data_IF_347488633406
#
_entry.id   IF_347488633406
#
_cell.length_a   1.000
_cell.length_b   1.000
_cell.length_c   1.000
_cell.angle_alpha   90.00
_cell.angle_beta   90.00
_cell.angle_gamma   90.00
#
_symmetry.space_group_name_H-M   'P 1'
#
loop_
_entity.id
_entity.type
_entity.pdbx_description
1 polymer ?
#
# COMPACT_ATOMS: atom_id res chain seq x y z
N UNK A 1 7.84 -8.49 -11.39
CA UNK A 1 6.90 -7.42 -10.89
C UNK A 1 6.17 -7.19 -9.96
N UNK A 2 6.50 -5.63 -9.30
CA UNK A 2 6.61 -4.71 -7.55
C UNK A 2 5.35 -5.76 -6.94
N UNK A 3 5.66 -5.79 -5.77
CA UNK A 3 4.69 -6.17 -4.83
C UNK A 3 4.64 -5.01 -4.34
N UNK A 4 3.36 -4.78 -4.12
CA UNK A 4 2.41 -3.21 -3.17
C UNK A 4 1.28 -3.63 -2.91
N UNK A 5 1.06 -3.00 -1.96
CA UNK A 5 -0.14 -2.81 -0.97
C UNK A 5 -0.98 -3.71 -1.48
N UNK A 6 -1.94 -2.86 -2.52
CA UNK A 6 -2.94 -3.30 -3.04
C UNK A 6 -3.50 -5.02 -3.65
N UNK A 7 -1.88 -5.19 -4.16
CA UNK A 7 -2.01 -6.49 -4.82
C UNK A 7 -2.16 -8.05 -2.83
N UNK A 8 -1.15 -7.23 -2.11
CA UNK A 8 -1.15 -8.09 -1.57
C UNK A 8 -2.73 -8.12 -0.27
N UNK A 9 -3.56 -7.05 -0.82
CA UNK A 9 -4.79 -7.29 0.04
C UNK A 9 -5.58 -7.81 -0.94
N UNK A 10 -5.67 -7.66 -1.94
CA UNK A 10 -6.17 -8.94 -2.99
C UNK A 10 -6.40 -10.47 -2.49
N UNK A 11 -4.47 -10.88 -2.74
CA UNK A 11 -4.15 -12.04 -2.19
C UNK A 11 -4.90 -12.04 -0.47
N UNK A 12 -4.08 -11.23 0.18
CA UNK A 12 -4.94 -11.67 1.30
C UNK A 12 -6.44 -11.72 1.14
N UNK A 13 -7.55 -11.46 0.84
CA UNK A 13 -8.97 -11.40 0.62
C UNK A 13 -9.36 -12.51 -0.03
N UNK A 14 -8.23 -13.16 -1.09
CA UNK A 14 -8.80 -14.19 -1.94
C UNK A 14 -8.55 -15.52 -1.01
N UNK A 15 -6.76 -15.11 0.05
CA UNK A 15 -6.69 -16.43 0.81
C UNK A 15 -7.90 -16.53 1.77
N UNK A 16 -8.26 -15.85 2.14
CA UNK A 16 -9.41 -15.35 3.23
C UNK A 16 -10.61 -16.38 3.16
N UNK A 17 -11.38 -15.78 1.36
CA UNK A 17 -12.40 -16.06 0.84
C UNK A 17 -12.35 -17.84 0.67
N UNK A 18 -11.17 -18.36 -0.10
CA UNK A 18 -10.85 -19.72 -0.59
C UNK A 18 -10.85 -20.58 0.64
N UNK A 19 -10.54 -20.02 1.76
CA UNK A 19 -10.75 -21.25 3.20
C UNK A 19 -11.68 -22.06 3.77
N UNK A 20 -11.67 -23.43 3.10
CA UNK A 20 -12.92 -24.45 3.52
C UNK A 20 -13.23 -24.32 4.84
N UNK A 21 -14.53 -24.40 5.34
CA UNK A 21 -14.18 -25.02 6.72
C UNK A 21 -14.36 -26.52 6.73
N UNK A 22 -15.26 -27.00 5.69
CA UNK A 22 -15.95 -28.45 5.52
C UNK A 22 -14.83 -29.99 5.64
N UNK A 23 -13.46 -29.39 5.55
CA UNK A 23 -13.25 -30.59 5.64
C UNK A 23 -12.88 -31.45 7.25
N UNK A 24 -12.12 -32.87 7.34
CA UNK A 24 -11.99 -33.26 8.40
C UNK A 24 -11.76 -32.95 9.33
N UNK A 25 -12.60 -32.61 10.63
CA UNK A 25 -11.44 -32.10 11.78
C UNK A 25 -9.99 -32.98 12.17
N UNK A 26 -9.21 -32.54 12.58
CA UNK A 26 -7.72 -33.10 12.55
C UNK A 26 -7.49 -32.65 14.27
N UNK A 27 -6.50 -33.21 14.63
CA UNK A 27 -5.38 -33.78 16.04
C UNK A 27 -4.74 -32.78 16.02
N UNK A 28 -5.01 -32.40 17.30
CA UNK A 28 -4.26 -30.90 18.22
C UNK A 28 -4.40 -29.73 17.25
N UNK A 29 -5.85 -29.93 16.20
CA UNK A 29 -6.05 -28.47 15.29
C UNK A 29 -6.11 -27.24 16.31
N UNK A 30 -7.04 -27.79 17.50
CA UNK A 30 -7.08 -26.10 17.96
C UNK A 30 -5.75 -25.61 18.22
N UNK A 31 -4.34 -26.21 19.10
CA UNK A 31 -3.30 -25.76 19.31
C UNK A 31 -2.70 -25.14 17.69
N UNK A 32 -2.91 -25.69 16.99
CA UNK A 32 -2.18 -25.21 15.21
C UNK A 32 -2.78 -24.02 15.05
N UNK A 33 -4.28 -23.79 15.09
CA UNK A 33 -4.97 -22.36 14.89
C UNK A 33 -4.67 -21.55 16.15
N UNK A 34 -4.52 -21.71 17.09
CA UNK A 34 -4.19 -20.73 18.35
C UNK A 34 -2.78 -20.10 17.98
N UNK A 35 -1.55 -21.46 17.86
CA UNK A 35 -0.29 -20.70 17.00
C UNK A 35 -0.21 -19.92 15.81
N UNK A 36 -1.14 -20.36 14.59
CA UNK A 36 -1.48 -19.81 13.79
C UNK A 36 -1.85 -18.21 13.79
N UNK A 37 -2.86 -18.21 14.78
CA UNK A 37 -3.87 -16.49 15.39
C UNK A 37 -2.48 -15.99 15.98
N UNK A 38 -1.58 -16.72 17.09
CA UNK A 38 -0.33 -15.93 17.61
C UNK A 38 0.49 -15.37 16.58
N UNK A 39 0.70 -15.51 15.57
CA UNK A 39 1.41 -15.22 14.82
C UNK A 39 0.86 -13.81 13.78
N UNK A 40 -0.39 -14.08 13.78
CA UNK A 40 -1.26 -13.33 12.46
C UNK A 40 -1.59 -11.86 13.59
N UNK A 41 -2.03 -12.53 14.45
CA UNK A 41 -2.49 -11.21 15.63
C UNK A 41 -1.13 -9.98 15.60
N UNK A 42 -0.34 -10.54 16.12
CA UNK A 42 1.24 -9.72 16.15
C UNK A 42 1.73 -8.72 15.18
N UNK A 43 1.24 -9.55 13.47
CA UNK A 43 1.65 -8.88 12.49
C UNK A 43 0.61 -8.03 12.04
N UNK A 44 -0.89 -8.01 12.40
CA UNK A 44 -1.94 -7.30 12.27
C UNK A 44 -2.06 -6.24 13.10
N UNK A 45 -1.54 -6.48 14.28
CA UNK A 45 -0.52 -4.94 15.03
C UNK A 45 0.33 -3.96 14.66
N UNK A 46 1.37 -4.72 14.29
CA UNK A 46 2.06 -3.84 13.71
C UNK A 46 1.98 -3.39 12.51
N UNK A 47 1.12 -3.89 11.58
CA UNK A 47 0.44 -3.54 10.37
C UNK A 47 -0.59 -2.01 10.74
N UNK A 48 -1.02 -2.50 11.74
CA UNK A 48 -2.61 -1.50 11.92
C UNK A 48 -1.76 -0.36 13.39
N UNK A 49 -0.43 -0.58 13.22
CA UNK A 49 0.57 0.52 14.29
C UNK A 49 0.63 1.03 13.12
N UNK A 50 1.52 0.45 12.13
CA UNK A 50 2.13 1.39 11.15
C UNK A 50 1.18 2.60 10.31
N UNK A 51 0.16 2.14 10.64
CA UNK A 51 -1.11 3.62 9.86
C UNK A 51 -1.06 4.66 10.07
N UNK A 52 -0.49 5.96 9.02
CA UNK A 52 -0.47 7.23 9.29
C UNK A 52 -1.86 7.64 9.91
N UNK A 53 -2.44 7.63 10.90
CA UNK A 53 -3.53 8.22 11.44
C UNK A 53 -2.77 9.79 12.22
N UNK A 54 -3.69 10.41 11.89
CA UNK A 54 -3.85 11.72 12.99
C UNK A 54 -3.83 11.45 14.65
N UNK A 55 -2.73 12.31 14.99
CA UNK A 55 -2.91 12.21 16.61
C UNK A 55 -3.92 12.56 17.30
N UNK A 56 -4.68 11.92 17.93
CA UNK A 56 -5.85 12.34 18.57
C UNK A 56 -6.80 12.36 17.70
N UNK A 57 -6.52 11.34 16.38
CA UNK A 57 -8.42 11.30 15.75
C UNK A 57 -8.90 10.14 15.93
N UNK A 58 -10.30 10.10 15.66
CA UNK A 58 -11.43 9.23 15.45
C UNK A 58 -10.77 8.02 15.00
N UNK A 59 -9.47 7.80 14.09
CA UNK A 59 -8.97 6.68 13.13
C UNK A 59 -8.55 6.48 14.24
N UNK A 60 -7.42 6.92 15.03
CA UNK A 60 -6.33 6.67 15.92
C UNK A 60 -6.90 5.99 17.19
N UNK A 61 -7.84 6.27 18.10
CA UNK A 61 -8.70 5.80 19.22
C UNK A 61 -9.46 4.40 18.34
N UNK A 62 -9.82 4.38 17.16
CA UNK A 62 -10.35 3.12 16.77
C UNK A 62 -9.73 2.05 16.39
N UNK A 63 -8.34 2.75 15.71
CA UNK A 63 -7.35 1.61 15.92
C UNK A 63 -6.46 1.07 17.05
N UNK A 64 -6.70 1.96 18.38
CA UNK A 64 -6.06 1.52 19.84
C UNK A 64 -6.86 0.55 20.17
N UNK A 65 -8.29 1.05 19.96
CA UNK A 65 -9.35 -0.25 20.25
C UNK A 65 -8.98 -1.22 19.59
N UNK A 66 -9.12 -1.69 18.36
CA UNK A 66 -8.34 -3.22 17.94
C UNK A 66 -7.61 -3.49 18.07
N UNK A 67 -6.03 -2.61 18.49
CA UNK A 67 -5.13 -3.32 19.10
C UNK A 67 -5.58 -3.91 20.52
N UNK A 68 -5.97 -2.97 21.09
CA UNK A 68 -6.30 -3.50 22.37
C UNK A 68 -6.84 -5.00 22.79
N UNK A 69 -7.73 -5.29 21.89
CA UNK A 69 -8.61 -6.73 21.49
C UNK A 69 -8.05 -7.68 20.88
N UNK A 70 -6.83 -7.49 19.70
CA UNK A 70 -5.58 -8.31 19.40
C UNK A 70 -4.72 -9.01 20.22
N UNK A 71 -4.01 -8.43 21.38
CA UNK A 71 -3.27 -8.67 22.76
C UNK A 71 -3.36 -9.70 23.23
N UNK A 72 -4.89 -10.59 23.21
CA UNK A 72 -5.43 -11.81 24.01
C UNK A 72 -4.93 -13.05 23.55
N UNK A 73 -4.63 -12.70 22.05
CA UNK A 73 -4.70 -13.69 21.09
C UNK A 73 -2.71 -13.98 20.53
N UNK A 74 -2.32 -13.50 21.10
CA UNK A 74 -0.58 -12.88 20.88
C UNK A 74 -0.03 -14.41 21.64
N UNK A 75 -0.98 -14.91 21.95
CA UNK A 75 -0.22 -16.21 22.86
C UNK A 75 1.55 -16.20 23.49
N UNK A 76 1.98 -17.53 23.85
CA UNK A 76 3.24 -17.40 24.71
C UNK A 76 4.71 -17.14 23.27
N UNK A 77 5.75 -16.55 23.69
CA UNK A 77 6.37 -15.73 22.87
C UNK A 77 7.31 -16.70 22.05
N UNK A 78 7.52 -18.06 22.62
CA UNK A 78 7.65 -19.53 22.26
C UNK A 78 6.97 -20.15 21.84
N UNK A 79 5.71 -20.88 20.63
CA UNK A 79 5.57 -21.61 19.94
C UNK A 79 6.43 -22.66 19.75
N UNK A 80 5.93 -24.04 20.74
CA UNK A 80 6.53 -25.42 20.10
C UNK A 80 6.14 -26.08 19.12
N UNK A 81 4.50 -25.06 19.08
CA UNK A 81 3.13 -26.06 18.03
C UNK A 81 3.45 -24.77 16.62
N UNK A 82 3.25 -26.04 15.71
CA UNK A 82 3.54 -25.57 14.04
C UNK A 82 2.12 -24.70 13.99
N UNK A 83 2.16 -23.69 13.60
CA UNK A 83 0.73 -22.85 13.17
C UNK A 83 0.34 -23.36 12.04
N UNK A 84 -0.97 -23.38 11.60
CA UNK A 84 -2.31 -23.84 10.60
C UNK A 84 -1.12 -23.37 9.03
N UNK A 85 -1.00 -24.07 8.25
CA UNK A 85 -0.46 -23.01 6.87
C UNK A 85 -0.96 -22.37 6.24
N UNK A 86 -2.40 -22.40 6.53
CA UNK A 86 -3.20 -21.47 5.93
C UNK A 86 -3.59 -20.59 6.56
N UNK A 87 -3.59 -20.19 7.77
CA UNK A 87 -3.12 -19.01 8.94
C UNK A 87 -1.58 -18.64 8.37
N UNK A 88 -0.42 -19.07 8.39
CA UNK A 88 1.11 -18.85 8.24
C UNK A 88 0.99 -17.85 6.49
N UNK A 89 0.16 -18.62 5.86
CA UNK A 89 0.05 -17.46 4.47
C UNK A 89 -0.58 -16.25 4.77
N UNK A 90 -1.55 -16.17 5.05
CA UNK A 90 -1.84 -14.54 5.79
C UNK A 90 -1.33 -13.70 6.76
N UNK A 91 -0.51 -14.97 7.52
CA UNK A 91 0.61 -14.02 8.50
C UNK A 91 1.75 -13.33 7.44
N UNK A 92 1.93 -14.10 7.21
CA UNK A 92 3.15 -13.08 5.66
C UNK A 92 3.02 -12.36 4.93
N UNK A 93 1.61 -12.80 4.47
CA UNK A 93 1.38 -11.23 3.57
C UNK A 93 1.05 -10.23 4.35
N UNK A 94 0.51 -10.44 5.65
CA UNK A 94 -0.18 -9.08 7.12
C UNK A 94 1.05 -8.28 7.08
N UNK A 95 2.38 -9.37 7.36
CA UNK A 95 3.73 -8.89 7.86
C UNK A 95 4.66 -8.24 6.73
N UNK A 96 3.88 -8.74 5.71
CA UNK A 96 4.54 -7.74 4.35
C UNK A 96 4.17 -5.90 4.15
N UNK A 97 3.01 -6.48 4.55
CA UNK A 97 2.00 -5.13 4.35
C UNK A 97 2.62 -4.13 5.29
N UNK A 98 2.85 -4.82 6.44
CA UNK A 98 3.44 -4.34 8.04
C UNK A 98 4.82 -3.52 7.58
N UNK A 99 5.38 -4.26 6.80
CA UNK A 99 7.00 -4.36 6.29
C UNK A 99 6.76 -2.54 5.37
N UNK A 100 6.50 -2.64 4.31
CA UNK A 100 5.91 -1.96 3.73
C UNK A 100 5.88 -0.74 3.81
N UNK A 101 4.18 -0.66 4.82
CA UNK A 101 4.08 0.82 5.60
C UNK A 101 5.06 0.97 6.73
N UNK A 102 6.17 0.30 7.40
CA UNK A 102 7.10 0.90 7.94
C UNK A 102 8.22 1.20 7.35
N UNK A 103 8.59 0.83 6.03
CA UNK A 103 9.34 1.11 4.93
C UNK A 103 9.25 2.34 4.72
N UNK A 104 8.27 2.50 4.36
CA UNK A 104 7.16 3.71 3.37
C UNK A 104 7.04 4.79 4.49
N UNK A 105 7.08 4.51 5.61
CA UNK A 105 6.94 5.70 7.26
C UNK A 105 8.28 6.64 6.88
N UNK A 106 7.87 7.82 6.30
CA UNK A 106 9.04 8.55 6.09
C UNK A 106 9.27 9.35 7.90
N UNK A 107 10.63 8.59 8.31
CA UNK A 107 10.95 10.02 9.23
C UNK A 107 11.94 11.05 8.51
N UNK A 108 10.97 12.14 7.68
CA UNK A 108 11.92 13.04 7.15
C UNK A 108 12.05 13.91 8.60
N UNK A 109 13.81 14.19 8.59
CA UNK A 109 14.09 14.93 9.53
C UNK A 109 14.33 16.39 8.31
N UNK A 110 13.63 17.13 8.35
CA UNK A 110 14.67 18.41 7.88
C UNK A 110 15.42 19.03 8.74
N UNK A 111 16.71 18.93 8.20
CA UNK A 111 17.66 19.70 8.62
C UNK A 111 17.64 21.12 8.70
N UNK A 112 17.46 21.61 10.21
CA UNK A 112 17.74 22.98 10.02
C UNK A 112 18.47 23.62 8.99
N UNK A 113 18.16 24.76 8.36
CA UNK A 113 19.15 25.22 7.52
C UNK A 113 20.37 25.28 8.02
N UNK A 114 21.47 24.34 7.27
CA UNK A 114 22.83 24.96 7.41
C UNK A 114 23.01 26.36 7.54
N UNK A 115 23.73 26.67 8.93
CA UNK A 115 23.73 28.11 9.59
C UNK A 115 24.81 29.18 8.66
N UNK A 116 24.51 29.04 7.58
CA UNK A 116 25.58 29.85 6.54
C UNK A 116 25.43 31.05 6.31
N UNK A 117 23.98 31.80 6.37
CA UNK A 117 24.06 33.17 5.90
C UNK A 117 22.98 34.24 7.27
N UNK A 118 22.87 33.64 8.77
CA UNK A 118 22.33 34.86 9.43
C UNK A 118 23.32 34.81 10.74
N UNK A 119 24.13 35.23 11.38
CA UNK A 119 24.67 35.62 12.29
C UNK A 119 24.27 35.46 13.81
N UNK A 120 23.22 36.06 13.77
CA UNK A 120 22.36 35.93 15.24
C UNK A 120 20.58 35.43 15.18
N UNK A 121 20.26 34.22 14.65
CA UNK A 121 19.19 33.83 14.36
C UNK A 121 19.03 32.56 15.69
N UNK A 122 17.85 32.68 16.29
CA UNK A 122 17.53 31.53 17.47
C UNK A 122 17.75 29.81 16.88
N UNK A 123 18.42 28.80 17.65
CA UNK A 123 18.37 27.79 17.14
C UNK A 123 16.80 27.34 17.22
N UNK A 124 16.17 26.58 15.91
CA UNK A 124 15.04 26.39 16.39
C UNK A 124 15.06 24.68 15.86
N UNK A 125 14.39 23.91 16.79
CA UNK A 125 14.37 22.40 16.86
C UNK A 125 14.27 22.16 15.71
N UNK A 126 14.68 20.81 14.89
CA UNK A 126 13.97 19.94 13.06
C UNK A 126 12.66 20.32 13.54
N UNK A 127 12.55 20.94 12.21
CA UNK A 127 10.98 21.00 11.53
C UNK A 127 10.00 19.28 11.06
N UNK A 128 9.64 18.65 11.83
CA UNK A 128 8.83 17.92 11.59
C UNK A 128 7.88 17.89 10.53
N UNK A 129 8.07 18.15 9.32
CA UNK A 129 7.35 18.20 8.20
C UNK A 129 6.12 17.23 7.49
N UNK A 130 5.60 16.53 8.11
CA UNK A 130 4.85 15.42 7.85
C UNK A 130 4.17 15.37 6.19
N UNK A 131 4.60 14.35 5.28
CA UNK A 131 4.03 13.80 4.21
C UNK A 131 2.57 14.17 4.57
N UNK A 132 1.71 14.39 3.57
CA UNK A 132 0.29 14.83 3.64
C UNK A 132 -0.75 13.74 4.13
N UNK A 133 -1.31 13.64 5.09
CA UNK A 133 -1.46 12.88 5.82
C UNK A 133 -2.63 11.94 5.36
N UNK A 134 -2.86 10.85 5.30
CA UNK A 134 -4.08 10.01 4.26
C UNK A 134 -5.38 9.58 5.50
N UNK A 135 -5.69 10.00 6.29
CA UNK A 135 -6.48 9.44 6.93
C UNK A 135 -7.65 8.79 6.10
N UNK A 136 -8.23 9.00 5.18
CA UNK A 136 -9.42 8.21 4.28
C UNK A 136 -8.21 6.79 3.96
N UNK A 137 -7.05 7.23 3.47
CA UNK A 137 -6.88 6.17 3.26
C UNK A 137 -5.78 5.31 3.84
N UNK A 138 -5.43 5.42 5.18
CA UNK A 138 -5.31 4.55 6.45
C UNK A 138 -6.87 4.31 7.18
N UNK A 139 -7.97 4.55 6.93
CA UNK A 139 -9.18 3.96 7.35
C UNK A 139 -9.48 2.99 6.34
N UNK A 140 -9.52 3.24 5.17
CA UNK A 140 -10.01 2.17 4.13
C UNK A 140 -8.49 0.95 4.09
N UNK A 141 -7.56 1.05 4.60
CA UNK A 141 -6.71 0.21 4.84
C UNK A 141 -6.74 -0.75 5.66
N UNK A 142 -6.91 0.04 6.97
CA UNK A 142 -7.35 -0.97 8.25
C UNK A 142 -8.81 -1.79 7.61
N UNK A 143 -9.65 -0.53 7.05
CA UNK A 143 -11.17 -1.81 7.13
C UNK A 143 -11.01 -3.08 6.45
N UNK A 144 -9.94 -2.69 5.14
CA UNK A 144 -9.30 -4.04 4.21
C UNK A 144 -8.89 -4.97 4.99
N UNK A 145 -8.00 -4.66 5.99
CA UNK A 145 -7.16 -5.82 6.97
C UNK A 145 -8.55 -6.52 7.56
N UNK A 146 -9.37 -5.80 8.27
CA UNK A 146 -9.81 -6.17 9.45
C UNK A 146 -11.02 -7.28 8.23
N UNK A 147 -11.59 -6.57 7.27
CA UNK A 147 -12.29 -7.73 6.43
C UNK A 147 -11.98 -8.65 6.42
N UNK A 148 -10.94 -8.85 6.43
CA UNK A 148 -10.10 -10.26 5.41
C UNK A 148 -10.01 -11.23 7.30
N UNK A 149 -9.26 -9.85 8.00
CA UNK A 149 -9.41 -10.84 9.17
C UNK A 149 -10.82 -11.47 10.29
N UNK A 150 -12.09 -10.56 9.86
CA UNK A 150 -13.44 -11.46 9.99
C UNK A 150 -13.64 -12.89 9.24
N UNK A 151 -13.33 -12.26 7.86
CA UNK A 151 -13.25 -14.31 7.11
C UNK A 151 -12.62 -15.26 7.86
N UNK A 152 -11.22 -14.89 7.86
CA UNK A 152 -10.54 -15.78 8.77
C UNK A 152 -10.76 -16.22 10.37
N UNK A 153 -11.58 -15.52 10.79
CA UNK A 153 -12.04 -15.19 12.10
C UNK A 153 -13.43 -16.46 11.81
N UNK A 154 -14.42 -16.27 11.39
CA UNK A 154 -15.05 -17.07 11.07
C UNK A 154 -14.80 -18.40 10.51
N UNK A 155 -14.27 -18.94 9.41
CA UNK A 155 -13.56 -19.73 9.51
C UNK A 155 -13.24 -20.73 10.50
N UNK A 156 -12.45 -20.62 11.08
CA UNK A 156 -11.69 -20.46 12.67
C UNK A 156 -13.04 -20.83 13.61
N UNK A 157 -13.75 -19.84 13.78
CA UNK A 157 -15.03 -20.48 14.56
C UNK A 157 -15.41 -21.69 14.31
N UNK A 158 -15.84 -21.94 12.79
CA UNK A 158 -16.17 -23.16 12.34
C UNK A 158 -15.44 -24.32 12.47
N UNK A 159 -14.16 -24.13 12.14
CA UNK A 159 -13.30 -25.44 12.29
C UNK A 159 -13.36 -25.94 14.22
N UNK A 160 -13.61 -24.83 15.19
CA UNK A 160 -13.44 -24.90 16.64
C UNK A 160 -14.44 -25.34 17.07
N UNK A 161 -15.78 -25.27 16.25
CA UNK A 161 -16.61 -25.87 16.40
C UNK A 161 -16.88 -27.47 15.82
N UNK A 162 -16.53 -27.85 14.25
CA UNK A 162 -16.07 -29.05 14.10
C UNK A 162 -15.46 -29.86 14.93
N UNK A 163 -14.28 -29.24 15.70
CA UNK A 163 -13.59 -29.71 16.70
C UNK A 163 -14.55 -29.79 18.03
N UNK A 164 -15.31 -29.67 18.29
CA UNK A 164 -16.12 -29.51 19.56
C UNK A 164 -14.76 -28.93 20.64
N UNK A 165 -14.45 -27.96 19.98
CA UNK A 165 -13.83 -26.77 21.29
C UNK A 165 -14.38 -25.26 21.29
N UNK A 166 -15.77 -25.25 21.27
CA UNK A 166 -16.05 -23.80 20.81
C UNK A 166 -16.26 -23.26 22.53
N UNK A 167 -16.31 -24.25 23.50
CA UNK A 167 -16.42 -22.77 24.84
C UNK A 167 -14.75 -22.46 25.30
N UNK A 168 -13.75 -22.78 25.00
CA UNK A 168 -12.56 -22.07 24.95
C UNK A 168 -11.86 -20.91 24.76
N UNK A 169 -11.15 -20.68 25.80
CA UNK A 169 -10.73 -19.06 25.80
C UNK A 169 -10.27 -18.33 24.38
N UNK A 170 -9.95 -19.27 23.49
CA UNK A 170 -9.07 -19.19 22.68
C UNK A 170 -11.05 -18.63 21.52
N UNK A 171 -11.17 -19.63 21.63
CA UNK A 171 -12.62 -19.52 21.09
C UNK A 171 -13.35 -18.21 21.49
N UNK A 172 -13.41 -17.54 22.53
CA UNK A 172 -13.84 -16.86 23.21
C UNK A 172 -13.35 -15.34 22.34
N UNK A 173 -12.01 -15.43 22.58
CA UNK A 173 -11.28 -14.15 21.83
C UNK A 173 -11.54 -13.59 20.51
N UNK A 174 -11.65 -15.11 19.80
CA UNK A 174 -12.01 -15.03 18.37
C UNK A 174 -13.58 -14.69 17.83
N UNK A 175 -14.30 -14.68 19.01
CA UNK A 175 -15.45 -14.20 18.44
C UNK A 175 -15.90 -12.96 19.13
N UNK A 176 -14.76 -12.38 19.77
CA UNK A 176 -14.56 -10.90 20.09
C UNK A 176 -13.98 -10.10 18.91
N UNK A 177 -13.00 -10.46 18.27
CA UNK A 177 -12.21 -9.76 17.11
C UNK A 177 -13.59 -9.95 16.04
N UNK A 178 -13.81 -11.09 15.70
CA UNK A 178 -15.30 -11.63 14.63
C UNK A 178 -16.23 -10.30 14.80
N UNK A 179 -16.87 -10.09 15.89
CA UNK A 179 -17.77 -9.07 16.28
C UNK A 179 -17.43 -7.70 16.19
N UNK A 180 -16.21 -7.59 16.31
CA UNK A 180 -15.41 -6.12 15.95
C UNK A 180 -15.13 -5.84 14.69
N UNK A 181 -14.86 -6.61 13.80
CA UNK A 181 -14.54 -6.64 12.24
C UNK A 181 -15.79 -6.89 11.60
N UNK A 182 -17.15 -7.42 12.04
CA UNK A 182 -18.47 -7.33 11.48
C UNK A 182 -18.67 -6.58 10.26
N UNK A 183 -18.32 -4.88 11.04
CA UNK A 183 -18.40 -4.13 10.35
C UNK A 183 -18.06 -3.26 9.13
N UNK A 184 -16.97 -3.75 9.42
CA UNK A 184 -15.70 -3.75 8.31
C UNK A 184 -15.65 -4.48 7.22
N UNK A 185 -16.39 -5.73 7.27
CA UNK A 185 -16.85 -6.43 6.28
C UNK A 185 -17.85 -6.34 5.58
N UNK A 186 -19.00 -6.09 6.31
CA UNK A 186 -20.02 -5.83 5.71
C UNK A 186 -19.72 -4.13 4.44
N UNK A 187 -19.30 -3.66 5.00
CA UNK A 187 -18.68 -2.31 3.97
C UNK A 187 -18.01 -2.54 2.59
N UNK A 188 -18.61 -1.52 1.96
CA UNK A 188 -18.21 -1.81 0.23
C UNK A 188 -17.00 -1.66 -0.13
N UNK A 189 -16.24 -2.96 -0.75
CA UNK A 189 -14.76 -3.01 -1.04
C UNK A 189 -14.81 -1.37 -1.93
N UNK A 190 -15.42 -0.71 -2.63
CA UNK A 190 -14.92 0.39 -3.09
C UNK A 190 -14.80 1.11 -2.40
N UNK A 191 -15.57 1.33 -1.22
CA UNK A 191 -15.57 2.54 -0.58
C UNK A 191 -13.90 2.02 0.72
N UNK A 192 -13.34 0.57 0.44
CA UNK A 192 -11.83 0.67 1.49
C UNK A 192 -10.82 1.48 0.47
N UNK A 193 -11.14 1.12 -0.66
CA UNK A 193 -9.56 1.23 -1.74
C UNK A 193 -9.09 2.92 -1.20
N UNK A 194 -7.56 3.12 -1.32
CA UNK A 194 -7.31 4.22 -0.66
C UNK A 194 -5.47 4.90 -1.32
N UNK A 195 -5.25 5.75 -1.47
CA UNK A 195 -3.81 6.16 -1.68
C UNK A 195 -2.48 5.52 -1.61
N UNK A 196 -2.88 4.49 0.01
CA UNK A 196 -1.96 3.57 0.73
C UNK A 196 -1.30 1.97 -0.20
N UNK A 197 -3.03 1.65 -1.14
CA UNK A 197 -2.59 0.46 -2.26
C UNK A 197 -1.50 0.40 -2.91
N UNK A 198 -0.87 1.81 -3.29
CA UNK A 198 -0.32 2.07 -4.24
C UNK A 198 1.36 2.05 -3.47
N UNK A 199 1.34 1.80 -2.32
CA UNK A 199 2.71 1.50 -1.69
C UNK A 199 3.56 0.47 -2.52
N UNK A 200 4.58 0.37 -2.46
CA UNK A 200 5.32 -1.10 -3.41
C UNK A 200 6.73 -1.17 -2.84
N UNK A 201 7.20 -2.32 -2.67
CA UNK A 201 8.44 -2.08 -2.45
C UNK A 201 9.47 -2.07 -3.01
N UNK A 202 9.33 -1.26 -3.88
CA UNK A 202 10.48 -0.46 -4.39
C UNK A 202 11.00 0.75 -3.60
N UNK A 203 12.23 0.87 -2.88
CA UNK A 203 12.40 2.15 -2.36
C UNK A 203 12.63 3.11 -3.25
N UNK A 204 11.91 4.28 -3.04
CA UNK A 204 11.97 5.71 -3.57
C UNK A 204 13.01 6.14 -4.14
N UNK A 205 14.56 5.54 -3.64
CA UNK A 205 16.06 6.01 -3.70
C UNK A 205 16.17 4.76 -4.50
N UNK A 206 15.87 3.81 -5.14
CA UNK A 206 16.54 2.53 -6.23
C UNK A 206 16.52 3.30 -7.40
N UNK A 207 18.01 3.11 -7.74
CA UNK A 207 18.82 3.70 -8.91
C UNK A 207 17.99 2.69 -10.36
N UNK A 208 16.84 2.63 -10.52
CA UNK A 208 16.02 1.02 -11.73
C UNK A 208 14.89 2.52 -12.00
N UNK A 209 14.64 1.70 -13.55
CA UNK A 209 13.54 2.47 -14.06
C UNK A 209 12.28 2.77 -13.12
N UNK A 210 12.12 1.49 -12.33
CA UNK A 210 11.44 1.70 -11.44
C UNK A 210 10.92 2.06 -10.17
N UNK A 211 12.24 2.46 -9.76
CA UNK A 211 12.71 3.82 -8.51
C UNK A 211 11.91 4.89 -9.55
N UNK A 212 12.67 4.94 -10.79
CA UNK A 212 12.69 6.24 -11.28
C UNK A 212 11.03 6.35 -11.70
N UNK A 213 10.50 5.77 -11.68
CA UNK A 213 8.87 5.62 -12.17
C UNK A 213 7.91 5.91 -10.70
N UNK A 214 8.53 5.69 -9.47
CA UNK A 214 7.81 5.96 -8.32
C UNK A 214 8.22 7.17 -7.76
N UNK A 215 9.68 7.69 -7.89
CA UNK A 215 9.49 8.67 -7.76
C UNK A 215 9.12 10.06 -8.61
N UNK A 216 9.03 9.75 -10.13
CA UNK A 216 8.02 10.39 -10.47
C UNK A 216 6.32 10.91 -10.48
N UNK A 217 5.96 9.33 -10.01
CA UNK A 217 4.50 9.44 -9.98
C UNK A 217 4.55 10.35 -8.80
N UNK A 218 5.10 9.77 -7.49
CA UNK A 218 4.75 10.39 -6.05
C UNK A 218 5.05 12.07 -6.29
N UNK A 219 6.06 12.62 -7.35
CA UNK A 219 6.35 14.00 -7.11
C UNK A 219 5.00 14.81 -8.34
N UNK A 220 4.60 13.95 -9.41
CA UNK A 220 3.55 14.14 -10.17
C UNK A 220 2.25 14.68 -9.00
N UNK A 221 2.15 13.95 -8.24
CA UNK A 221 0.77 13.93 -7.68
C UNK A 221 0.94 15.14 -6.67
N UNK A 222 1.91 15.20 -6.09
CA UNK A 222 2.65 16.17 -5.15
C UNK A 222 2.06 17.72 -5.97
N UNK A 223 2.37 18.02 -7.33
CA UNK A 223 2.69 18.81 -8.23
C UNK A 223 1.19 19.23 -8.51
N UNK A 224 0.59 18.13 -8.31
CA UNK A 224 -1.46 18.57 -8.56
C UNK A 224 -2.42 18.84 -7.84
N UNK A 225 -1.48 18.40 -6.59
CA UNK A 225 -1.91 18.63 -5.57
C UNK A 225 -1.97 20.04 -4.69
N UNK A 226 -0.83 20.86 -5.55
CA UNK A 226 -0.70 22.10 -5.09
C UNK A 226 -2.03 22.90 -5.45
N UNK A 227 -1.97 24.09 -4.45
CA UNK A 227 -3.16 24.82 -4.63
C UNK A 227 -3.43 25.65 -6.09
N UNK A 228 -2.17 25.76 -6.60
CA UNK A 228 -1.97 26.41 -8.10
C UNK A 228 -0.63 25.45 -8.76
N UNK A 229 -1.38 24.84 -9.88
CA UNK A 229 -0.21 24.44 -10.56
C UNK A 229 -0.18 25.29 -12.08
N UNK A 230 1.02 25.02 -12.25
CA UNK A 230 1.67 26.25 -13.43
C UNK A 230 1.32 25.27 -14.80
N UNK A 231 1.12 25.92 -15.63
CA UNK A 231 0.89 25.06 -16.94
C UNK A 231 1.92 24.69 -17.51
N UNK A 232 2.88 25.31 -17.28
CA UNK A 232 4.62 24.26 -17.65
C UNK A 232 3.96 23.23 -17.11
N UNK A 233 3.72 22.71 -15.98
CA UNK A 233 3.83 21.38 -14.64
C UNK A 233 2.93 20.35 -15.29
N UNK A 234 1.92 20.89 -15.72
CA UNK A 234 0.84 20.60 -16.57
C UNK A 234 1.14 19.37 -17.80
N UNK A 235 1.86 20.52 -18.68
CA UNK A 235 2.39 20.54 -19.77
C UNK A 235 3.20 18.87 -19.82
N UNK A 236 4.20 19.14 -19.07
CA UNK A 236 5.17 18.24 -18.93
C UNK A 236 4.57 17.36 -18.38
N UNK A 237 3.82 16.64 -17.29
CA UNK A 237 2.89 15.94 -16.57
C UNK A 237 2.39 15.21 -17.83
N UNK A 238 1.51 15.99 -19.18
CA UNK A 238 0.78 15.45 -20.05
C UNK A 238 2.13 15.11 -21.10
N UNK A 239 3.56 15.60 -21.46
CA UNK A 239 4.42 14.73 -21.90
C UNK A 239 5.14 13.74 -21.40
N UNK A 240 5.14 13.46 -20.25
CA UNK A 240 5.42 12.94 -19.31
C UNK A 240 4.52 11.39 -19.58
N UNK A 241 3.32 11.41 -19.32
CA UNK A 241 2.62 10.57 -19.27
C UNK A 241 2.44 9.96 -21.16
N UNK A 242 2.63 11.00 -22.20
CA UNK A 242 2.50 10.77 -23.56
C UNK A 242 3.79 9.74 -23.95
N UNK A 243 5.06 9.82 -23.08
CA UNK A 243 6.21 9.32 -23.32
C UNK A 243 5.96 7.62 -22.95
N UNK A 244 5.71 7.81 -21.87
CA UNK A 244 5.48 6.33 -20.73
C UNK A 244 4.41 5.70 -21.26
N UNK A 245 3.27 6.19 -21.72
CA UNK A 245 2.42 5.30 -22.68
C UNK A 245 2.74 4.93 -24.15
N UNK A 246 3.21 5.81 -24.85
CA UNK A 246 4.16 5.19 -26.05
C UNK A 246 5.55 4.05 -25.80
N UNK A 247 6.13 4.14 -24.61
CA UNK A 247 7.04 3.14 -24.35
C UNK A 247 6.12 1.60 -23.91
N UNK A 248 4.99 1.52 -22.75
CA UNK A 248 4.03 0.60 -22.74
C UNK A 248 3.74 0.26 -24.08
N UNK A 249 2.90 0.80 -24.79
CA UNK A 249 2.90 0.42 -26.22
C UNK A 249 4.05 -0.10 -27.41
N UNK A 250 5.03 0.38 -27.29
CA UNK A 250 5.94 -0.28 -27.62
C UNK A 250 6.36 -1.66 -27.54
N UNK A 251 6.04 -2.08 -25.73
CA UNK A 251 6.67 -3.32 -25.43
C UNK A 251 5.51 -4.32 -25.48
N UNK A 252 4.17 -3.60 -25.41
CA UNK A 252 2.96 -4.49 -25.55
C UNK A 252 2.69 -4.84 -27.11
N UNK A 253 3.18 -4.33 -28.20
CA UNK A 253 3.42 -4.40 -29.38
C UNK A 253 4.25 -5.74 -29.80
N UNK A 254 5.38 -5.83 -28.90
CA UNK A 254 6.38 -6.72 -29.10
C UNK A 254 5.97 -8.09 -28.45
N UNK A 255 4.59 -8.34 -27.39
CA UNK A 255 4.39 -9.08 -27.29
C UNK A 255 2.98 -9.56 -27.82
N UNK A 256 3.17 -10.98 -28.48
CA UNK A 256 2.02 -11.09 -29.70
C UNK A 256 0.67 -11.87 -28.79
N UNK A 257 0.19 -11.41 -27.55
CA UNK A 257 -1.34 -11.88 -27.44
C UNK A 257 -2.68 -10.60 -27.90
N UNK A 258 -3.70 -11.60 -27.27
CA UNK A 258 -5.03 -10.26 -27.89
C UNK A 258 -5.11 -9.86 -26.55
N UNK A 259 -4.79 -9.85 -24.98
CA UNK A 259 -5.17 -8.96 -24.29
C UNK A 259 -3.63 -7.68 -24.05
N UNK A 260 -2.38 -7.92 -24.77
CA UNK A 260 -1.66 -6.83 -25.47
C UNK A 260 -2.62 -5.86 -26.16
N UNK A 261 -3.55 -6.11 -27.41
CA UNK A 261 -4.40 -5.40 -27.92
C UNK A 261 -5.41 -3.78 -26.79
N UNK A 262 -6.16 -4.74 -26.07
CA UNK A 262 -6.91 -4.25 -25.01
C UNK A 262 -6.38 -3.20 -24.66
N UNK A 263 -5.03 -3.58 -23.72
CA UNK A 263 -4.36 -2.92 -22.96
C UNK A 263 -3.70 -1.60 -24.11
N UNK A 264 -2.92 -1.77 -25.28
CA UNK A 264 -2.87 -0.87 -26.51
C UNK A 264 -4.19 0.05 -26.28
N UNK A 265 -5.43 -0.15 -26.94
CA UNK A 265 -5.85 0.32 -26.97
C UNK A 265 -6.80 1.27 -25.76
N UNK A 266 -6.72 1.00 -24.32
CA UNK A 266 -7.10 2.04 -23.20
C UNK A 266 -5.69 2.99 -22.82
N UNK A 267 -4.16 2.20 -23.00
CA UNK A 267 -3.78 3.70 -23.26
C UNK A 267 -3.58 4.45 -24.17
N UNK A 268 -4.01 4.20 -25.63
CA UNK A 268 -4.19 5.14 -26.89
C UNK A 268 -5.06 5.85 -26.15
N UNK A 269 -6.59 5.76 -25.98
CA UNK A 269 -7.65 6.28 -24.89
C UNK A 269 -6.96 7.53 -23.95
N UNK A 270 -6.08 6.83 -23.16
CA UNK A 270 -5.60 8.05 -22.04
C UNK A 270 -4.47 8.58 -22.24
N UNK A 271 -3.62 9.16 -23.48
CA UNK A 271 -2.89 9.82 -24.01
C UNK A 271 -4.19 11.25 -24.87
N UNK A 272 -4.98 10.19 -25.28
CA UNK A 272 -6.01 11.42 -26.13
C UNK A 272 -6.41 12.38 -25.14
N UNK A 273 -7.27 11.59 -23.99
CA UNK A 273 -7.68 12.24 -22.61
C UNK A 273 -6.53 13.03 -21.84
N UNK A 274 -5.12 12.65 -21.98
CA UNK A 274 -4.36 13.52 -21.17
C UNK A 274 -3.90 14.51 -22.15
N UNK A 275 -3.87 14.67 -23.27
CA UNK A 275 -3.59 15.39 -24.21
C UNK A 275 -4.49 16.90 -24.45
N UNK A 276 -5.83 16.46 -24.15
CA UNK A 276 -6.71 17.17 -23.83
C UNK A 276 -7.24 17.74 -22.70
N UNK A 277 -6.82 17.15 -21.69
CA UNK A 277 -6.69 18.02 -20.56
C UNK A 277 -5.35 18.97 -20.53
N UNK A 278 -4.06 18.57 -20.83
CA UNK A 278 -2.73 19.52 -21.88
C UNK A 278 -3.33 20.58 -22.99
N UNK A 279 -4.31 20.87 -23.32
CA UNK A 279 -4.83 21.81 -24.13
C UNK A 279 -4.97 22.86 -23.30
N UNK A 280 -4.39 23.58 -22.56
CA UNK A 280 -5.00 24.74 -21.61
C UNK A 280 -4.74 25.98 -22.70
N UNK A 281 -6.25 26.74 -22.30
CA UNK A 281 -5.79 28.38 -23.48
C UNK A 281 -4.74 29.07 -22.78
N UNK A 282 -4.01 29.35 -24.14
CA UNK A 282 -2.48 29.92 -24.25
C UNK A 282 -2.13 31.57 -23.44
N UNK A 283 -3.62 32.06 -22.99
CA UNK A 283 -4.11 33.19 -21.83
C UNK A 283 -3.74 32.35 -20.65
N UNK A 284 -4.27 31.37 -20.35
CA UNK A 284 -4.30 31.21 -18.93
C UNK A 284 -2.45 30.95 -18.08
N UNK A 285 -2.27 32.02 -17.44
CA UNK A 285 -1.19 31.93 -16.35
C UNK A 285 -1.25 31.20 -14.77
N UNK A 286 -1.42 30.15 -14.98
CA UNK A 286 -1.30 29.88 -13.92
C UNK A 286 -0.14 30.11 -13.11
N UNK A 287 -0.16 30.82 -11.50
CA UNK A 287 0.97 31.79 -11.30
C UNK A 287 1.61 30.49 -9.91
N UNK A 288 1.18 29.53 -9.87
CA UNK A 288 1.65 28.60 -8.87
C UNK A 288 3.16 28.82 -8.40
N UNK A 289 4.13 28.28 -7.76
CA UNK A 289 5.88 28.04 -7.36
C UNK A 289 6.35 26.92 -8.96
N UNK A 290 7.40 26.96 -9.25
CA UNK A 290 7.30 25.98 -10.04
C UNK A 290 7.92 24.52 -9.24
N UNK A 291 7.22 23.60 -9.83
CA UNK A 291 7.51 22.25 -8.94
C UNK A 291 8.87 21.56 -9.55
N UNK A 292 9.88 22.32 -8.98
CA UNK A 292 11.27 21.70 -9.12
C UNK A 292 11.43 20.05 -8.75
N UNK A 293 10.83 19.60 -8.14
CA UNK A 293 11.65 18.20 -7.53
C UNK A 293 10.72 17.04 -8.62
N UNK A 294 9.30 17.33 -9.06
CA UNK A 294 8.66 17.23 -10.05
C UNK A 294 9.75 17.16 -11.86
N UNK A 295 10.54 18.62 -11.53
CA UNK A 295 10.94 18.69 -13.04
C UNK A 295 12.37 17.82 -12.85
N UNK A 296 12.85 17.30 -11.90
CA UNK A 296 14.10 16.67 -11.53
C UNK A 296 13.54 15.03 -11.55
N UNK A 297 12.49 14.94 -11.15
CA UNK A 297 12.28 13.27 -11.24
C UNK A 297 11.75 13.35 -12.76
N UNK A 298 11.07 13.68 -13.56
CA UNK A 298 10.97 13.72 -14.26
C UNK A 298 11.77 13.70 -15.66
N UNK A 299 12.54 14.39 -15.55
CA UNK A 299 13.90 14.30 -16.48
C UNK A 299 14.83 12.89 -15.98
N UNK A 300 15.05 12.53 -14.74
CA UNK A 300 15.31 11.28 -14.35
C UNK A 300 14.44 10.14 -14.92
N UNK A 301 12.79 9.98 -14.88
CA UNK A 301 12.40 9.30 -15.80
C UNK A 301 12.38 8.85 -17.06
N UNK A 302 12.67 10.04 -18.03
CA UNK A 302 12.42 10.26 -18.81
C UNK A 302 14.85 9.69 -19.61
N UNK A 303 15.38 10.12 -18.83
CA UNK A 303 17.01 9.34 -18.78
C UNK A 303 16.35 7.74 -18.95
N UNK A 304 16.04 7.36 -17.65
CA UNK A 304 16.01 5.61 -17.80
C UNK A 304 15.42 4.86 -18.64
N UNK A 305 13.36 5.81 -19.47
CA UNK A 305 13.44 5.46 -20.41
C UNK A 305 14.07 5.44 -21.53
N UNK A 306 15.29 6.62 -22.06
CA UNK A 306 15.54 6.77 -22.90
C UNK A 306 16.88 5.81 -23.01
N UNK A 307 17.18 5.17 -21.56
CA UNK A 307 18.36 4.23 -21.60
C UNK A 307 18.75 2.85 -22.35
N UNK A 308 17.97 2.54 -22.83
CA UNK A 308 17.97 1.28 -23.82
C UNK A 308 16.39 1.06 -24.43
N UNK A 309 16.16 -0.14 -25.88
CA UNK A 309 17.51 -1.04 -26.42
C UNK A 309 18.34 -0.64 -27.47
N UNK A 310 19.26 -0.19 -27.39
CA UNK A 310 20.47 -0.66 -28.24
C UNK A 310 21.07 -1.76 -27.56
N UNK A 311 20.28 -3.17 -28.50
CA UNK A 311 20.73 -4.78 -28.02
C UNK A 311 21.76 -4.96 -28.46
N UNK A 312 22.46 -6.13 -27.95
CA UNK A 312 23.28 -6.77 -28.23
C UNK A 312 23.55 -8.17 -27.62
N UNK A 313 22.97 -9.45 -27.55
CA UNK A 313 23.05 -10.63 -27.57
C UNK A 313 24.09 -11.09 -27.50
N UNK A 314 25.22 -10.98 -26.42
CA UNK A 314 26.57 -12.08 -26.58
C UNK A 314 26.39 -13.08 -25.56
N UNK A 315 26.82 -13.83 -26.71
CA UNK A 315 26.37 -15.57 -26.16
C UNK A 315 27.99 -15.45 -25.49
N UNK A 316 28.14 -15.93 -24.23
CA UNK A 316 29.62 -16.72 -23.65
C UNK A 316 29.60 -17.29 -22.34
#
# INVERSE_FOLDING_TARGET
MTATIGRLLDRLHKTAYDLDPTGAPQPAEVAHLAAGWAALSRRLEAALSALPYDIDGVGEAQRDHYLSMLRPLHGPTRNTTTPDPRLEDATLIVGAIADLLVTNRPPFQVQAPEKWFYTNAKVYPPVYQWRDRDDPGATGLQSNLLAATYAIGQWTLQRLEANHAPATRFARSIRHVVALCQYEAQSDPETRRGGLDHISATPIDEPSLLGAFARWADEAEQALFRRMVTSGTLAMLASDMAILTAATGHITRAGTTAGDRGVSEELIGAIAGWKKIAEWPTDIRMGGPRARDYISASRELRSYVSARPTGTVGLA
#
